data_IF_255887456701
#
_entry.id   IF_255887456701
#
_cell.length_a   1.000
_cell.length_b   1.000
_cell.length_c   1.000
_cell.angle_alpha   90.00
_cell.angle_beta   90.00
_cell.angle_gamma   90.00
#
_symmetry.space_group_name_H-M   'P 1'
#
loop_
_entity.id
_entity.type
_entity.pdbx_description
1 polymer ?
#
# COMPACT_ATOMS: atom_id res chain seq x y z
N UNK A 1 -2.09 18.56 33.25
CA UNK A 1 -1.39 18.35 31.77
C UNK A 1 -0.90 17.15 31.21
N UNK A 2 -0.23 16.70 32.14
CA UNK A 2 0.35 15.51 32.12
C UNK A 2 -0.65 13.99 31.51
N UNK A 3 -1.56 13.99 32.21
CA UNK A 3 -2.83 13.06 31.86
C UNK A 3 -3.57 12.99 30.92
N UNK A 4 -3.46 14.36 29.96
CA UNK A 4 -4.68 14.03 28.86
C UNK A 4 -3.76 13.29 27.65
N UNK A 5 -2.72 13.31 27.46
CA UNK A 5 -1.50 12.65 26.93
C UNK A 5 -1.51 11.62 26.54
N UNK A 6 -2.24 10.70 28.35
CA UNK A 6 -1.46 9.77 27.94
C UNK A 6 -3.47 8.67 27.63
N UNK A 7 -4.16 9.75 27.93
CA UNK A 7 -5.73 9.13 27.65
C UNK A 7 -5.89 9.11 26.43
N UNK A 8 -5.01 9.63 25.50
CA UNK A 8 -5.02 9.92 24.12
C UNK A 8 -4.25 9.08 23.84
N UNK A 9 -3.06 8.83 23.82
CA UNK A 9 -2.40 7.70 23.38
C UNK A 9 -2.74 6.58 23.36
N UNK A 10 -3.58 6.36 24.19
CA UNK A 10 -4.01 5.06 24.95
C UNK A 10 -5.12 4.73 23.94
N UNK A 11 -5.85 5.69 23.67
CA UNK A 11 -7.16 5.61 22.87
C UNK A 11 -6.68 5.52 21.12
N UNK A 12 -5.67 6.06 20.90
CA UNK A 12 -4.85 5.75 19.35
C UNK A 12 -4.29 4.60 19.50
N UNK A 13 -4.12 3.79 20.78
CA UNK A 13 -3.12 2.45 20.08
C UNK A 13 -4.42 1.45 19.87
N UNK A 14 -5.53 1.72 20.81
CA UNK A 14 -6.96 0.68 20.87
C UNK A 14 -7.41 0.62 19.24
N UNK A 15 -7.20 2.07 18.69
CA UNK A 15 -8.20 2.55 17.50
C UNK A 15 -6.60 1.95 15.90
N UNK A 16 -5.93 1.80 16.50
CA UNK A 16 -5.06 1.60 15.59
C UNK A 16 -4.69 -0.61 15.37
N UNK A 17 -5.06 -1.02 16.64
CA UNK A 17 -5.26 -2.47 16.86
C UNK A 17 -6.50 -2.68 16.06
N UNK A 18 -7.68 -1.72 15.70
CA UNK A 18 -8.43 -2.00 15.18
C UNK A 18 -8.61 -1.94 13.63
N UNK A 19 -7.78 -1.37 13.44
CA UNK A 19 -7.49 -1.05 12.22
C UNK A 19 -6.98 -2.18 11.05
N UNK A 20 -6.02 -2.92 12.07
CA UNK A 20 -5.06 -3.44 11.68
C UNK A 20 -5.45 -5.15 12.24
N UNK A 21 -6.74 -5.29 12.92
CA UNK A 21 -7.44 -6.62 12.89
C UNK A 21 -8.44 -6.46 12.05
N UNK A 22 -8.76 -5.93 11.15
CA UNK A 22 -9.91 -5.40 10.34
C UNK A 22 -9.17 -6.11 9.06
N UNK A 23 -8.04 -5.13 8.77
CA UNK A 23 -7.33 -5.95 7.35
C UNK A 23 -6.90 -7.43 7.91
N UNK A 24 -6.60 -8.05 9.19
CA UNK A 24 -6.02 -9.19 9.08
C UNK A 24 -7.01 -10.08 9.29
N UNK A 25 -8.64 -9.54 9.42
CA UNK A 25 -9.67 -10.45 8.89
C UNK A 25 -9.61 -10.52 7.58
N UNK A 26 -10.02 -10.09 6.58
CA UNK A 26 -10.17 -9.76 5.27
C UNK A 26 -8.76 -10.53 4.85
N UNK A 27 -7.56 -9.97 5.07
CA UNK A 27 -6.37 -10.72 5.13
C UNK A 27 -5.89 -11.77 5.98
N UNK A 28 -6.52 -12.97 6.06
CA UNK A 28 -6.15 -13.91 7.31
C UNK A 28 -4.41 -14.38 7.24
N UNK A 29 -4.04 -15.07 5.82
CA UNK A 29 -2.69 -15.43 5.78
C UNK A 29 -1.74 -14.13 5.81
N UNK A 30 -0.75 -14.74 6.09
CA UNK A 30 0.81 -13.83 5.51
C UNK A 30 1.08 -14.43 4.40
N UNK A 31 1.22 -14.05 3.03
CA UNK A 31 1.73 -14.86 1.37
C UNK A 31 2.92 -14.88 1.31
N UNK A 32 3.89 -14.59 2.03
CA UNK A 32 5.04 -14.92 2.47
C UNK A 32 5.42 -14.55 3.54
N UNK A 33 6.99 -15.16 4.14
CA UNK A 33 7.60 -14.82 5.76
C UNK A 33 7.86 -13.16 6.01
N UNK A 34 8.50 -12.54 4.55
CA UNK A 34 8.67 -11.00 4.58
C UNK A 34 7.04 -10.12 3.93
N UNK A 35 5.89 -11.47 4.38
CA UNK A 35 5.26 -10.10 4.03
C UNK A 35 4.50 -8.98 5.02
N UNK A 36 4.47 -7.38 4.83
CA UNK A 36 4.60 -6.52 5.90
C UNK A 36 3.53 -5.94 5.63
N UNK A 37 2.29 -6.23 3.89
CA UNK A 37 1.23 -5.28 3.33
C UNK A 37 0.87 -4.47 4.46
N UNK A 38 -0.10 -5.05 4.86
CA UNK A 38 -0.92 -4.90 6.15
C UNK A 38 -0.29 -4.20 7.04
N UNK A 39 0.48 -3.97 7.84
CA UNK A 39 1.84 -4.13 8.57
C UNK A 39 1.99 -2.47 7.89
N UNK A 40 1.71 -2.23 6.87
CA UNK A 40 3.05 -0.95 5.96
C UNK A 40 1.15 0.04 5.75
N UNK A 41 0.37 -0.89 5.61
CA UNK A 41 -1.33 -0.15 5.19
C UNK A 41 -1.89 0.13 6.38
N UNK A 42 -2.06 -0.24 7.43
CA UNK A 42 -1.78 0.14 9.00
C UNK A 42 -1.75 1.36 9.43
N UNK A 43 -0.53 1.86 9.69
CA UNK A 43 0.19 2.54 9.64
C UNK A 43 -0.25 3.59 8.66
N UNK A 44 0.31 3.37 7.51
CA UNK A 44 -0.58 5.08 6.79
C UNK A 44 -1.79 5.02 7.23
N UNK A 45 -2.68 4.19 7.65
CA UNK A 45 -4.38 4.88 7.32
C UNK A 45 -4.27 5.71 8.68
N UNK A 46 -3.54 4.84 10.08
CA UNK A 46 -3.71 5.78 11.04
C UNK A 46 -3.07 6.96 10.85
N UNK A 47 -2.00 7.13 10.61
CA UNK A 47 -1.06 8.06 10.04
C UNK A 47 -2.61 9.72 9.47
N UNK A 48 -2.93 9.08 7.93
CA UNK A 48 -3.82 9.58 7.70
C UNK A 48 -4.65 9.97 8.72
N UNK A 49 -5.52 9.23 9.10
CA UNK A 49 -6.84 9.43 10.01
C UNK A 49 -6.17 10.43 11.09
N UNK A 50 -5.05 10.87 11.79
CA UNK A 50 -4.83 12.00 12.93
C UNK A 50 -4.76 13.16 12.26
N UNK A 51 -4.53 13.14 11.28
CA UNK A 51 -4.44 14.21 9.59
C UNK A 51 -5.45 15.02 9.65
N UNK A 52 -6.00 13.75 9.35
CA UNK A 52 -7.54 14.24 9.14
C UNK A 52 -8.39 14.43 10.41
N UNK A 53 -8.13 13.92 11.65
CA UNK A 53 -8.56 14.97 13.04
C UNK A 53 -7.92 16.24 13.06
N UNK A 54 -6.72 16.27 13.30
CA UNK A 54 -5.84 17.62 12.74
C UNK A 54 -6.82 18.33 12.22
N UNK A 55 -6.88 18.46 10.84
CA UNK A 55 -7.19 19.76 9.57
C UNK A 55 -9.16 19.73 9.83
N UNK A 56 -10.03 18.58 10.28
CA UNK A 56 -11.19 18.77 9.74
C UNK A 56 -12.26 17.92 11.11
N UNK A 57 -11.31 17.83 12.20
CA UNK A 57 -12.09 17.47 13.63
C UNK A 57 -12.63 16.02 13.81
N UNK A 58 -12.50 15.67 14.93
CA UNK A 58 -13.04 14.20 15.43
C UNK A 58 -14.03 13.94 14.90
N UNK A 59 -15.40 14.58 14.36
CA UNK A 59 -16.38 14.10 13.76
C UNK A 59 -15.93 13.88 12.48
N UNK A 60 -15.36 14.17 11.80
CA UNK A 60 -15.24 13.66 10.38
C UNK A 60 -14.45 12.56 10.23
N UNK A 61 -13.18 13.02 11.36
CA UNK A 61 -12.59 11.30 11.15
C UNK A 61 -12.89 10.24 11.58
N UNK A 62 -14.12 10.55 12.43
CA UNK A 62 -15.19 9.30 12.80
C UNK A 62 -16.28 8.44 11.84
N UNK A 63 -16.44 9.46 11.09
CA UNK A 63 -17.28 9.51 9.56
C UNK A 63 -16.43 8.75 8.76
N UNK A 64 -15.35 9.08 8.46
CA UNK A 64 -14.49 8.21 7.70
C UNK A 64 -13.99 6.97 8.16
N UNK A 65 -13.81 6.81 9.43
CA UNK A 65 -13.44 5.43 10.21
C UNK A 65 -14.64 4.84 9.96
N UNK A 66 -16.27 4.81 10.59
CA UNK A 66 -17.31 4.23 10.45
C UNK A 66 -17.82 4.12 8.85
N UNK A 67 -17.84 4.56 8.03
CA UNK A 67 -17.64 4.16 6.28
C UNK A 67 -16.52 3.37 6.24
N UNK A 68 -15.49 3.25 6.75
CA UNK A 68 -14.26 2.04 5.99
C UNK A 68 -14.75 0.95 7.20
N UNK A 69 -15.19 0.88 8.31
CA UNK A 69 -15.60 -0.48 9.09
C UNK A 69 -16.52 -0.99 8.67
N UNK A 70 -17.94 0.01 7.90
CA UNK A 70 -18.68 -0.87 7.38
C UNK A 70 -18.58 -1.51 6.05
N UNK A 71 -17.77 -0.69 4.85
CA UNK A 71 -16.89 -1.54 3.60
C UNK A 71 -16.32 -2.59 3.71
N UNK A 72 -15.32 -2.67 5.20
CA UNK A 72 -14.64 -4.08 5.20
C UNK A 72 -15.46 -4.91 5.88
N UNK A 73 -16.33 -4.70 7.02
CA UNK A 73 -17.56 -5.91 7.22
C UNK A 73 -18.48 -6.17 5.86
N UNK A 74 -18.70 -5.13 4.90
CA UNK A 74 -19.40 -5.80 3.93
C UNK A 74 -18.34 -6.68 2.93
N UNK A 75 -16.96 -6.01 3.12
CA UNK A 75 -16.55 -7.32 2.17
C UNK A 75 -16.17 -8.62 2.75
N UNK A 76 -16.00 -9.14 4.40
CA UNK A 76 -15.91 -10.02 4.58
C UNK A 76 -17.68 -10.71 4.49
N UNK A 77 -18.22 -10.28 4.59
CA UNK A 77 -19.80 -10.99 4.83
C UNK A 77 -20.58 -11.05 3.49
N UNK A 78 -20.57 -9.80 2.43
CA UNK A 78 -21.35 -9.53 1.52
C UNK A 78 -22.83 -9.37 1.80
N UNK A 79 -23.12 -8.74 2.99
CA UNK A 79 -24.26 -8.47 3.61
C UNK A 79 -24.89 -7.11 3.00
N UNK A 80 -25.86 -7.38 2.17
CA UNK A 80 -26.83 -5.99 2.24
C UNK A 80 -27.27 -5.20 2.67
N UNK A 81 -27.56 -5.41 4.38
CA UNK A 81 -28.03 -4.88 4.98
C UNK A 81 -26.38 -3.95 5.75
N UNK A 82 -25.55 -4.12 5.20
CA UNK A 82 -23.81 -3.00 5.24
C UNK A 82 -24.19 -2.36 4.90
N UNK A 83 -24.04 -2.92 3.37
CA UNK A 83 -24.29 -1.74 2.16
C UNK A 83 -25.40 -0.57 2.62
N UNK A 84 -26.94 -0.84 2.75
CA UNK A 84 -27.57 0.07 3.06
C UNK A 84 -27.27 0.89 4.28
N UNK A 85 -26.61 0.47 5.68
CA UNK A 85 -25.85 0.85 7.16
C UNK A 85 -25.19 2.25 6.02
N UNK A 86 -24.22 1.59 5.43
CA UNK A 86 -23.20 2.43 4.39
C UNK A 86 -23.78 3.79 3.83
N UNK A 87 -24.82 3.19 2.82
CA UNK A 87 -25.74 4.41 2.32
C UNK A 87 -26.10 5.52 3.39
N UNK A 88 -26.79 5.19 4.48
CA UNK A 88 -27.43 6.10 5.31
C UNK A 88 -26.34 6.95 5.55
N UNK A 89 -25.06 6.46 6.03
CA UNK A 89 -24.33 7.39 6.75
C UNK A 89 -23.92 8.52 5.47
N UNK A 90 -23.73 7.92 4.12
CA UNK A 90 -23.25 8.49 3.38
C UNK A 90 -24.41 10.06 2.61
N UNK A 91 -25.34 9.46 2.71
CA UNK A 91 -26.99 10.07 2.47
C UNK A 91 -26.79 11.35 3.18
N UNK A 92 -26.73 10.95 4.39
CA UNK A 92 -26.92 11.89 5.32
C UNK A 92 -25.84 13.06 5.99
N UNK A 93 -24.86 12.84 5.09
CA UNK A 93 -23.57 13.79 4.83
C UNK A 93 -24.13 15.23 4.16
N UNK A 94 -23.50 16.50 4.57
CA UNK A 94 -23.68 17.89 3.92
C UNK A 94 -22.87 17.59 2.71
N UNK A 95 -22.97 18.64 1.61
CA UNK A 95 -22.09 18.65 0.42
C UNK A 95 -21.07 18.57 1.02
N UNK A 96 -20.62 19.63 2.08
CA UNK A 96 -19.32 19.82 2.08
C UNK A 96 -18.49 18.45 2.38
N UNK A 97 -18.79 17.92 3.45
CA UNK A 97 -18.48 16.44 4.22
C UNK A 97 -18.46 15.26 3.29
N UNK A 98 -19.41 15.40 2.23
CA UNK A 98 -19.53 14.36 1.48
C UNK A 98 -18.22 14.64 0.55
N UNK A 99 -17.68 15.72 -0.03
CA UNK A 99 -16.61 15.82 -0.63
C UNK A 99 -15.31 15.47 0.04
N UNK A 100 -15.31 15.95 1.77
CA UNK A 100 -14.00 15.46 2.00
C UNK A 100 -13.89 13.99 2.48
N UNK A 101 -15.15 13.27 2.77
CA UNK A 101 -14.96 11.80 2.58
C UNK A 101 -14.37 11.05 1.48
N UNK A 102 -15.22 11.94 0.37
CA UNK A 102 -15.01 11.20 -0.96
C UNK A 102 -13.24 11.18 -1.31
N UNK A 103 -12.75 12.25 -0.90
CA UNK A 103 -11.34 12.64 -1.04
C UNK A 103 -10.56 11.49 -0.22
N UNK A 104 -10.84 11.46 0.99
CA UNK A 104 -10.44 10.75 2.27
C UNK A 104 -9.97 9.28 1.41
N UNK A 105 -10.92 8.75 0.75
CA UNK A 105 -11.34 7.19 0.62
C UNK A 105 -10.58 7.50 -0.86
N UNK A 106 -10.12 8.65 -1.53
CA UNK A 106 -9.24 8.32 -2.84
C UNK A 106 -8.18 8.31 -2.19
N UNK A 107 -7.97 8.96 -0.83
CA UNK A 107 -6.37 9.35 -0.83
C UNK A 107 -5.94 8.26 0.07
N UNK A 108 -6.70 7.27 0.62
CA UNK A 108 -6.29 6.17 1.69
C UNK A 108 -5.94 5.01 0.17
N UNK A 109 -7.22 4.95 -0.54
CA UNK A 109 -6.91 3.99 -1.70
C UNK A 109 -5.00 4.06 -2.33
N UNK A 110 -4.89 4.96 -2.61
CA UNK A 110 -3.71 5.50 -3.31
C UNK A 110 -2.35 5.16 -1.91
N UNK A 111 -2.72 5.52 -0.33
CA UNK A 111 -1.81 4.86 0.60
C UNK A 111 -2.02 3.30 0.20
N UNK A 112 -2.61 3.02 0.29
CA UNK A 112 -3.25 1.65 -0.18
C UNK A 112 -2.14 0.66 -1.08
N UNK A 113 -2.41 1.73 -2.49
CA UNK A 113 -1.62 1.07 -3.85
C UNK A 113 0.24 1.45 -3.04
N UNK A 114 0.69 2.48 -2.64
CA UNK A 114 1.92 2.95 -2.63
C UNK A 114 2.65 1.59 -1.10
N UNK A 115 1.65 1.43 -0.44
CA UNK A 115 1.90 -0.04 0.43
C UNK A 115 2.54 -1.11 -0.64
N UNK A 116 1.37 -1.20 -1.20
CA UNK A 116 1.14 -2.87 -2.00
C UNK A 116 2.23 -2.08 -2.82
N UNK A 117 2.73 -1.40 -3.78
CA UNK A 117 4.22 -0.94 -4.40
C UNK A 117 5.54 -1.35 -3.61
N UNK A 118 5.58 -0.99 -2.44
CA UNK A 118 6.86 -1.16 -1.54
C UNK A 118 6.66 -2.09 -1.51
N UNK A 119 5.78 -3.39 -0.50
CA UNK A 119 5.51 -4.13 -0.41
C UNK A 119 6.23 -5.57 -1.70
N UNK A 120 5.42 -5.10 -2.84
CA UNK A 120 5.96 -5.94 -4.04
C UNK A 120 7.94 -5.87 -4.52
N UNK A 121 7.89 -4.34 -4.14
CA UNK A 121 8.93 -4.07 -4.57
C UNK A 121 10.27 -4.64 -3.86
N UNK A 122 10.43 -4.87 -2.55
CA UNK A 122 11.11 -5.47 -1.45
C UNK A 122 10.42 -7.04 -0.68
N UNK A 123 9.63 -7.33 -1.76
CA UNK A 123 9.18 -8.72 -1.43
C UNK A 123 10.17 -9.85 -2.02
N UNK A 124 11.38 -10.61 -0.95
CA UNK A 124 12.09 -11.29 -1.81
C UNK A 124 11.72 -12.67 -2.49
N UNK A 125 12.01 -12.67 -3.57
CA UNK A 125 11.96 -13.90 -4.91
C UNK A 125 12.07 -15.12 -4.11
N UNK A 126 11.28 -15.88 -3.74
CA UNK A 126 10.77 -17.21 -3.20
C UNK A 126 11.80 -18.35 -4.05
N UNK A 127 12.39 -18.76 -3.61
CA UNK A 127 13.09 -19.24 -4.74
C UNK A 127 12.16 -21.05 -5.59
N UNK A 128 11.05 -21.29 -4.78
CA UNK A 128 9.80 -22.69 -4.60
C UNK A 128 9.57 -22.41 -6.41
N UNK A 129 10.12 -22.80 -7.07
CA UNK A 129 9.73 -22.83 -8.57
C UNK A 129 9.65 -23.99 -9.08
N UNK A 130 8.64 -24.35 -9.87
CA UNK A 130 8.30 -25.50 -10.26
C UNK A 130 9.56 -25.87 -11.52
N UNK A 131 9.86 -24.99 -11.98
CA UNK A 131 10.65 -25.16 -13.43
C UNK A 131 9.64 -25.28 -14.52
N UNK A 132 8.59 -25.14 -14.45
CA UNK A 132 7.41 -24.83 -15.69
C UNK A 132 7.01 -23.51 -16.47
N UNK A 133 6.58 -23.62 -17.21
CA UNK A 133 6.05 -21.80 -18.09
C UNK A 133 4.74 -21.49 -17.09
N UNK A 134 4.41 -22.17 -16.51
CA UNK A 134 3.25 -21.40 -15.39
C UNK A 134 3.79 -20.94 -14.38
N UNK A 135 5.53 -20.55 -14.19
CA UNK A 135 5.87 -19.82 -13.13
C UNK A 135 5.91 -18.58 -13.68
N UNK A 136 6.14 -18.23 -14.82
CA UNK A 136 6.06 -16.74 -15.65
C UNK A 136 5.16 -15.91 -15.72
N UNK A 137 3.84 -16.53 -15.20
CA UNK A 137 2.75 -15.78 -14.90
C UNK A 137 2.51 -14.64 -13.75
N UNK A 138 3.50 -15.17 -13.10
CA UNK A 138 3.54 -14.10 -11.94
C UNK A 138 4.89 -13.45 -11.65
N UNK A 139 5.36 -12.14 -11.22
CA UNK A 139 6.29 -11.48 -10.82
C UNK A 139 6.82 -12.19 -9.85
N UNK A 140 6.43 -13.04 -8.68
CA UNK A 140 7.22 -13.86 -7.66
C UNK A 140 7.89 -14.94 -8.09
N UNK A 141 7.43 -15.39 -9.73
CA UNK A 141 8.20 -16.85 -9.70
C UNK A 141 9.01 -16.89 -11.27
N UNK A 142 8.32 -15.49 -11.74
CA UNK A 142 9.17 -15.08 -13.07
C UNK A 142 10.89 -15.41 -13.07
N UNK A 143 11.47 -15.55 -14.10
CA UNK A 143 12.74 -16.42 -14.34
C UNK A 143 13.54 -14.62 -14.43
N UNK A 144 14.78 -14.40 -14.11
CA UNK A 144 15.34 -13.46 -14.07
C UNK A 144 16.23 -13.58 -15.10
N UNK A 145 17.08 -12.36 -15.39
CA UNK A 145 17.45 -12.38 -17.07
C UNK A 145 18.67 -13.89 -16.63
N UNK A 146 19.37 -13.95 -15.76
CA UNK A 146 20.53 -15.02 -15.98
C UNK A 146 19.82 -16.47 -15.36
N UNK A 147 18.68 -16.73 -15.10
CA UNK A 147 18.19 -17.80 -15.08
C UNK A 147 17.39 -18.44 -16.20
N UNK A 148 17.00 -17.22 -16.97
CA UNK A 148 16.67 -16.89 -18.75
C UNK A 148 17.54 -17.82 -19.58
N UNK A 149 18.83 -17.08 -18.92
CA UNK A 149 20.24 -17.60 -19.63
C UNK A 149 20.78 -19.06 -19.47
N UNK A 150 20.79 -19.00 -18.35
CA UNK A 150 21.56 -20.47 -17.63
C UNK A 150 19.69 -21.89 -18.59
N UNK A 151 18.81 -21.32 -18.67
CA UNK A 151 17.48 -21.98 -19.28
C UNK A 151 17.92 -22.06 -20.52
N UNK A 152 18.45 -21.41 -21.46
CA UNK A 152 18.35 -20.98 -22.64
C UNK A 152 19.77 -22.13 -23.15
N UNK A 153 20.64 -21.56 -22.33
CA UNK A 153 22.04 -22.60 -22.62
C UNK A 153 22.07 -23.91 -22.15
N UNK A 154 21.38 -24.19 -20.36
CA UNK A 154 21.17 -25.99 -20.39
C UNK A 154 19.98 -26.48 -20.50
N UNK A 155 18.61 -26.18 -21.04
CA UNK A 155 17.60 -27.06 -21.02
C UNK A 155 17.34 -26.87 -22.68
N UNK A 156 17.40 -25.23 -23.35
CA UNK A 156 17.34 -25.61 -24.65
C UNK A 156 18.50 -25.61 -26.32
N UNK A 157 19.75 -25.76 -24.78
CA UNK A 157 20.72 -25.98 -25.60
C UNK A 157 21.31 -25.59 -26.61
N UNK A 158 20.90 -23.69 -26.17
CA UNK A 158 20.92 -22.72 -27.32
C UNK A 158 22.96 -22.68 -27.08
N UNK A 159 23.53 -22.20 -28.03
CA UNK A 159 25.23 -21.85 -27.81
C UNK A 159 25.33 -20.60 -27.30
N UNK A 160 26.23 -19.89 -26.48
CA UNK A 160 26.35 -18.87 -25.43
C UNK A 160 26.31 -17.66 -26.47
N UNK A 161 26.81 -17.78 -27.54
CA UNK A 161 27.17 -17.14 -29.18
C UNK A 161 25.79 -16.76 -29.90
N UNK A 162 24.69 -17.79 -29.90
CA UNK A 162 23.66 -17.61 -30.75
C UNK A 162 22.78 -16.52 -29.42
N UNK A 163 22.70 -16.64 -28.64
CA UNK A 163 21.80 -15.79 -26.95
C UNK A 163 22.65 -14.71 -27.09
N UNK A 164 24.15 -14.35 -27.10
CA UNK A 164 24.52 -13.01 -27.32
C UNK A 164 24.31 -11.94 -28.53
N UNK A 165 24.07 -13.17 -29.51
CA UNK A 165 23.82 -12.14 -31.03
C UNK A 165 22.56 -12.22 -31.17
N UNK A 166 21.31 -13.13 -30.65
CA UNK A 166 19.59 -12.74 -30.43
C UNK A 166 19.72 -11.49 -29.58
N UNK A 167 20.43 -11.32 -28.63
CA UNK A 167 20.37 -10.19 -27.55
C UNK A 167 20.48 -8.86 -28.33
N UNK A 168 21.49 -8.97 -29.15
CA UNK A 168 22.39 -7.79 -29.83
C UNK A 168 21.06 -7.19 -30.17
N UNK A 169 20.68 -8.46 -31.06
CA UNK A 169 19.68 -7.93 -32.61
C UNK A 169 17.89 -7.51 -31.66
N UNK A 170 17.77 -7.56 -30.63
CA UNK A 170 16.70 -7.47 -29.47
C UNK A 170 16.16 -5.93 -29.39
N UNK A 171 15.18 -5.34 -30.09
CA UNK A 171 14.67 -4.53 -29.81
C UNK A 171 13.50 -4.14 -29.15
N UNK A 172 13.01 -3.88 -27.77
CA UNK A 172 12.39 -3.53 -26.83
C UNK A 172 11.65 -1.78 -27.23
N UNK A 173 10.74 -1.67 -27.53
CA UNK A 173 10.12 -0.14 -27.55
C UNK A 173 8.84 0.00 -27.07
N UNK A 174 8.94 0.64 -25.83
CA UNK A 174 7.79 1.03 -24.72
C UNK A 174 6.74 2.35 -25.15
N UNK A 175 6.02 2.26 -25.79
CA UNK A 175 5.20 3.40 -26.15
C UNK A 175 4.06 3.98 -25.03
N UNK A 176 4.22 5.31 -24.54
CA UNK A 176 4.01 5.13 -23.36
C UNK A 176 2.31 6.46 -23.84
N UNK A 177 1.46 6.11 -23.99
CA UNK A 177 0.19 6.36 -23.73
C UNK A 177 -0.51 7.19 -23.16
N UNK A 178 -1.16 7.89 -22.72
CA UNK A 178 -1.50 9.30 -21.90
C UNK A 178 -2.89 8.78 -21.21
N UNK A 179 -2.63 8.38 -19.82
CA UNK A 179 -3.75 7.52 -19.20
C UNK A 179 -5.01 8.54 -19.33
N UNK A 180 -6.44 7.61 -19.15
CA UNK A 180 -7.63 8.18 -19.35
C UNK A 180 -8.38 9.15 -19.02
N UNK A 181 -7.49 8.87 -17.52
CA UNK A 181 -8.06 9.66 -16.08
C UNK A 181 -7.93 10.27 -15.50
N UNK A 182 -6.33 10.05 -15.31
CA UNK A 182 -5.42 10.70 -14.57
C UNK A 182 -3.56 11.17 -14.65
N UNK A 183 -4.07 12.30 -15.19
CA UNK A 183 -2.64 12.77 -15.67
C UNK A 183 -1.96 13.58 -14.04
N UNK A 184 -1.16 12.42 -13.71
CA UNK A 184 -0.72 12.67 -12.46
C UNK A 184 0.84 13.63 -12.49
N UNK A 185 0.47 14.67 -11.77
CA UNK A 185 1.80 15.73 -11.77
C UNK A 185 2.88 15.33 -11.25
N UNK A 186 4.01 15.25 -11.86
CA UNK A 186 5.60 15.51 -11.48
C UNK A 186 6.09 15.20 -9.64
N UNK A 187 5.31 16.59 -9.62
CA UNK A 187 4.76 16.73 -8.20
C UNK A 187 4.68 15.58 -7.06
N UNK A 188 3.63 15.74 -7.44
CA UNK A 188 2.44 14.09 -6.89
C UNK A 188 3.70 13.04 -6.88
N UNK A 189 4.25 12.35 -7.86
CA UNK A 189 5.40 11.24 -8.20
C UNK A 189 6.48 11.21 -7.22
N UNK A 190 7.00 12.74 -7.38
CA UNK A 190 7.87 12.49 -6.26
C UNK A 190 7.86 12.63 -4.23
N UNK A 191 6.28 13.18 -4.22
CA UNK A 191 5.52 13.00 -2.66
C UNK A 191 5.52 11.13 -2.39
N UNK A 192 5.29 10.68 -3.58
CA UNK A 192 4.70 9.04 -3.42
C UNK A 192 6.12 8.62 -3.62
N UNK A 193 7.14 9.11 -4.09
CA UNK A 193 8.47 8.45 -3.85
C UNK A 193 9.05 8.19 -2.35
N UNK A 194 9.02 9.97 -1.96
CA UNK A 194 9.41 10.09 -0.38
C UNK A 194 8.56 9.61 0.53
N UNK A 195 7.13 8.78 0.71
CA UNK A 195 6.70 8.28 1.32
C UNK A 195 6.92 6.75 1.24
N UNK A 196 7.48 6.29 -0.04
CA UNK A 196 7.84 5.03 0.00
C UNK A 196 9.51 4.88 0.71
N UNK A 197 10.26 5.75 0.39
CA UNK A 197 11.69 5.85 1.01
C UNK A 197 11.50 5.84 2.47
N UNK A 198 10.36 6.28 2.94
CA UNK A 198 10.20 6.52 4.70
C UNK A 198 9.78 5.29 4.69
N UNK A 199 8.52 4.51 4.49
CA UNK A 199 8.38 3.38 4.43
C UNK A 199 8.97 2.42 4.82
N UNK A 200 10.23 2.32 3.97
CA UNK A 200 11.25 1.26 3.16
C UNK A 200 12.13 1.32 4.39
N UNK A 201 12.74 2.57 5.15
CA UNK A 201 13.67 2.85 6.41
C UNK A 201 12.77 2.75 7.19
N UNK A 202 11.69 3.16 7.60
CA UNK A 202 11.13 2.46 8.98
C UNK A 202 11.39 0.93 9.10
N UNK A 203 11.31 0.01 8.08
CA UNK A 203 11.15 -1.54 8.76
C UNK A 203 13.06 -1.84 7.90
N UNK A 204 14.08 -1.13 8.24
CA UNK A 204 15.38 -1.29 8.26
C UNK A 204 15.48 -2.17 9.45
N UNK A 205 16.42 -2.93 9.31
CA UNK A 205 16.60 -4.30 10.52
C UNK A 205 17.28 -3.66 11.39
N UNK A 206 18.14 -2.46 11.47
CA UNK A 206 19.10 -1.37 12.14
C UNK A 206 19.04 -0.10 12.36
N UNK A 207 17.85 0.23 12.71
CA UNK A 207 16.62 1.49 12.72
C UNK A 207 17.02 1.67 14.48
N UNK A 208 17.46 3.05 15.25
CA UNK A 208 17.46 3.21 15.83
C UNK A 208 15.98 3.85 16.47
N UNK A 209 15.33 4.29 18.00
CA UNK A 209 14.31 4.62 18.08
C UNK A 209 13.95 6.02 17.50
N UNK A 210 15.24 6.65 17.72
CA UNK A 210 15.32 8.46 17.45
C UNK A 210 14.92 8.44 15.64
N UNK A 211 15.34 7.45 15.20
CA UNK A 211 15.90 7.84 13.74
C UNK A 211 14.12 7.04 13.58
N UNK A 212 13.47 6.05 13.62
CA UNK A 212 12.23 5.85 14.03
C UNK A 212 11.31 6.98 14.37
N UNK A 213 11.36 7.19 14.98
CA UNK A 213 10.38 8.71 15.46
C UNK A 213 11.16 9.55 13.89
N UNK A 214 11.68 10.54 13.84
CA UNK A 214 12.08 11.54 12.88
C UNK A 214 11.67 10.40 11.40
N UNK A 215 11.47 9.39 10.83
CA UNK A 215 11.35 9.42 9.98
C UNK A 215 9.41 9.38 9.71
N UNK A 216 8.93 8.55 11.23
CA UNK A 216 7.37 8.72 11.49
C UNK A 216 6.92 10.41 11.16
N UNK A 217 7.71 11.31 11.65
CA UNK A 217 7.68 12.07 11.68
C UNK A 217 7.50 13.06 10.25
N UNK A 218 8.56 12.48 9.49
CA UNK A 218 8.79 13.00 8.10
C UNK A 218 7.75 11.85 7.08
N UNK A 219 7.19 10.98 7.45
CA UNK A 219 6.08 10.47 6.76
C UNK A 219 4.56 11.12 7.08
N UNK A 220 4.07 11.64 8.61
CA UNK A 220 3.36 12.04 8.63
C UNK A 220 3.57 13.69 7.51
N UNK A 221 4.57 14.47 7.56
CA UNK A 221 4.90 15.72 6.49
C UNK A 221 4.06 15.55 5.58
N UNK A 222 4.56 14.40 5.14
CA UNK A 222 4.59 14.55 3.45
C UNK A 222 2.93 13.90 2.96
N UNK A 223 2.31 12.73 3.81
CA UNK A 223 0.95 12.52 3.85
C UNK A 223 -0.13 13.54 4.61
N UNK A 224 0.43 14.54 4.65
CA UNK A 224 0.00 15.73 5.56
C UNK A 224 0.12 17.00 4.13
N UNK A 225 1.07 17.16 3.33
CA UNK A 225 1.07 18.05 2.36
C UNK A 225 0.21 17.17 1.07
N UNK A 226 -0.78 16.39 1.19
CA UNK A 226 -1.45 15.75 -0.13
C UNK A 226 -2.58 15.91 0.18
N UNK A 227 -2.57 16.70 0.80
CA UNK A 227 -4.25 18.37 0.78
C UNK A 227 -3.69 19.18 -0.62
#
# INVERSE_FOLDING_TARGET
>A
MHQRGGEMAARNMEKLASIDAQLRLLAPGKVSEDDKLVEYDALLLDRFLDILQDLHGENLRETVQDCYELSAEYEGKHSPQKLEELGNVLTSLDPGDSIVVAKSFSHMLNLANLAEEVQIAYRRRIKLKKGDFADENSATTESDIEETFKRLVGQLKKSPEEVFDAVKNQTVDLVLTAHPTQSVRRSLLQKHARIRDCLTQLYAKDITPDDKQELDEALQREVCEYH
#
